data_IF_405435809436
#
_entry.id   IF_405435809436
#
_cell.length_a   1.000
_cell.length_b   1.000
_cell.length_c   1.000
_cell.angle_alpha   90.00
_cell.angle_beta   90.00
_cell.angle_gamma   90.00
#
_symmetry.space_group_name_H-M   'P 1'
#
loop_
_entity.id
_entity.type
_entity.pdbx_description
1 polymer ?
#
# COMPACT_ATOMS: atom_id res chain seq x y z
N UNK A 1 -13.25 -55.77 -5.87
CA UNK A 1 -12.63 -54.82 -7.07
C UNK A 1 -12.54 -53.40 -5.62
N UNK A 2 -11.48 -53.58 -4.89
CA UNK A 2 -11.51 -52.46 -3.62
C UNK A 2 -10.88 -50.98 -4.45
N UNK A 3 -12.01 -50.36 -4.27
CA UNK A 3 -11.73 -48.74 -4.34
C UNK A 3 -10.88 -48.00 -3.20
N UNK A 4 -9.28 -47.95 -4.04
CA UNK A 4 -8.43 -47.48 -3.10
C UNK A 4 -9.08 -45.85 -2.67
N UNK A 5 -8.98 -45.44 -1.15
CA UNK A 5 -9.81 -43.90 -1.31
C UNK A 5 -7.94 -42.85 -1.50
N UNK A 6 -8.74 -41.98 -1.92
CA UNK A 6 -7.87 -40.85 -2.61
C UNK A 6 -6.78 -40.36 -1.64
N UNK A 7 -6.00 -40.44 -1.63
CA UNK A 7 -5.07 -39.94 -0.47
C UNK A 7 -4.80 -38.62 -0.26
N UNK A 8 -5.01 -37.36 0.65
CA UNK A 8 -4.80 -36.53 0.91
C UNK A 8 -4.40 -35.14 -0.12
N UNK A 9 -5.53 -34.51 -0.01
CA UNK A 9 -5.07 -33.11 -1.00
C UNK A 9 -4.65 -32.26 0.43
N UNK A 10 -3.83 -32.60 0.74
CA UNK A 10 -3.44 -31.36 1.80
C UNK A 10 -2.27 -30.97 1.60
N UNK A 11 -1.20 -31.74 0.27
CA UNK A 11 0.15 -31.46 -0.32
C UNK A 11 0.34 -31.09 -1.25
N UNK A 12 -0.87 -30.38 -2.37
CA UNK A 12 -0.94 -29.62 -3.49
C UNK A 12 -0.30 -28.11 -3.19
N UNK A 13 0.58 -27.71 -3.99
CA UNK A 13 1.63 -26.73 -4.27
C UNK A 13 0.32 -25.29 -3.88
N UNK A 14 -0.81 -25.46 -4.78
CA UNK A 14 -2.15 -24.41 -4.52
C UNK A 14 -2.19 -24.30 -3.21
N UNK A 15 -2.78 -25.29 -2.51
CA UNK A 15 -3.09 -25.38 -1.06
C UNK A 15 -1.82 -24.65 -0.09
N UNK A 16 -1.02 -24.92 -0.08
CA UNK A 16 0.64 -24.69 0.45
C UNK A 16 0.81 -22.82 0.04
N UNK A 17 -0.12 -22.52 -0.87
CA UNK A 17 -0.27 -20.83 -1.42
C UNK A 17 -0.88 -20.40 -0.59
N UNK A 18 -2.54 -21.05 -0.55
CA UNK A 18 -3.15 -20.25 0.58
C UNK A 18 -2.77 -20.38 1.89
N UNK A 19 -2.04 -21.08 2.79
CA UNK A 19 -1.67 -21.77 3.66
C UNK A 19 -0.84 -20.15 4.09
N UNK A 20 0.13 -20.05 2.81
CA UNK A 20 1.16 -18.80 3.30
C UNK A 20 0.12 -17.54 3.50
N UNK A 21 -0.94 -17.22 2.55
CA UNK A 21 -1.97 -16.00 1.86
C UNK A 21 -2.48 -16.16 3.49
N UNK A 22 -3.13 -17.31 4.21
CA UNK A 22 -3.18 -16.98 5.03
C UNK A 22 -2.83 -16.56 6.54
N UNK A 23 -1.48 -16.97 6.39
CA UNK A 23 -0.29 -16.71 7.64
C UNK A 23 -0.10 -14.96 7.48
N UNK A 24 -0.17 -14.54 6.37
CA UNK A 24 0.15 -13.47 5.63
C UNK A 24 -1.19 -12.42 6.59
N UNK A 25 -2.13 -12.86 6.14
CA UNK A 25 -2.82 -12.37 6.72
C UNK A 25 -3.30 -12.02 8.18
N UNK A 26 -2.83 -13.28 8.41
CA UNK A 26 -2.92 -13.42 10.53
C UNK A 26 -1.65 -12.37 10.45
N UNK A 27 -0.83 -12.29 10.36
CA UNK A 27 0.30 -11.73 10.46
C UNK A 27 0.10 -9.54 10.52
N UNK A 28 -0.74 -9.73 9.50
CA UNK A 28 -1.10 -7.78 8.95
C UNK A 28 -1.82 -7.93 10.42
N UNK A 29 -2.82 -8.83 10.76
CA UNK A 29 -4.02 -8.67 12.21
C UNK A 29 -3.21 -8.65 13.55
N UNK A 30 -1.97 -9.04 13.59
CA UNK A 30 -1.45 -9.27 14.50
C UNK A 30 -0.89 -7.65 14.52
N UNK A 31 0.13 -7.02 13.84
CA UNK A 31 0.79 -6.31 13.92
C UNK A 31 -0.09 -4.72 13.81
N UNK A 32 -1.50 -4.69 12.55
CA UNK A 32 -2.35 -4.11 13.55
C UNK A 32 -2.72 -4.13 14.71
N UNK A 33 -3.02 -4.74 15.62
CA UNK A 33 -3.12 -5.00 16.97
C UNK A 33 -2.27 -4.43 17.94
N UNK A 34 -0.77 -5.35 17.64
CA UNK A 34 0.14 -4.53 18.18
C UNK A 34 0.80 -2.66 18.04
N UNK A 35 0.06 -2.33 17.09
CA UNK A 35 0.34 -0.84 16.52
C UNK A 35 -1.01 -0.09 17.07
N UNK A 36 -2.04 -0.60 17.55
CA UNK A 36 -3.21 0.09 18.23
C UNK A 36 -4.26 0.55 16.70
N UNK A 37 -4.32 -0.33 16.17
CA UNK A 37 -5.52 -0.43 14.79
C UNK A 37 -6.70 -1.08 15.32
N UNK A 38 -7.75 -0.29 14.24
CA UNK A 38 -9.06 -0.83 14.92
C UNK A 38 -9.41 -2.24 14.93
N UNK A 39 -10.21 -2.47 15.74
CA UNK A 39 -10.75 -3.82 16.36
C UNK A 39 -11.84 -4.58 15.13
N UNK A 40 -12.30 -3.94 14.56
CA UNK A 40 -12.95 -4.45 13.14
C UNK A 40 -12.41 -5.22 12.27
N UNK A 41 -11.43 -4.50 12.00
CA UNK A 41 -10.38 -4.59 10.71
C UNK A 41 -9.17 -5.74 11.31
N UNK A 42 -8.72 -5.35 12.72
CA UNK A 42 -8.25 -6.45 13.11
C UNK A 42 -8.91 -7.85 13.06
N UNK A 43 -10.33 -8.07 13.26
CA UNK A 43 -11.27 -9.33 13.09
C UNK A 43 -11.70 -9.63 11.41
N UNK A 44 -11.66 -8.75 10.47
CA UNK A 44 -11.99 -9.14 9.81
C UNK A 44 -10.73 -9.76 8.93
N UNK A 45 -9.34 -9.44 9.44
CA UNK A 45 -8.19 -10.02 8.53
C UNK A 45 -8.50 -11.32 9.12
N UNK A 46 -8.32 -11.45 10.50
CA UNK A 46 -8.49 -12.74 11.65
C UNK A 46 -9.43 -13.88 10.55
N UNK A 47 -10.82 -13.60 10.60
CA UNK A 47 -11.33 -14.48 9.62
C UNK A 47 -11.57 -14.53 8.34
N UNK A 48 -11.05 -13.67 7.68
CA UNK A 48 -10.12 -13.97 6.32
C UNK A 48 -9.25 -15.17 6.17
N UNK A 49 -7.95 -14.96 7.02
CA UNK A 49 -7.39 -15.75 7.27
C UNK A 49 -7.59 -16.94 7.07
N UNK A 50 -8.31 -17.29 8.54
CA UNK A 50 -9.41 -18.87 9.16
C UNK A 50 -9.99 -19.51 7.67
N UNK A 51 -10.69 -18.27 7.10
CA UNK A 51 -10.99 -18.56 5.79
C UNK A 51 -10.05 -19.26 4.79
N UNK A 52 -9.19 -18.75 4.39
CA UNK A 52 -8.65 -19.03 3.23
C UNK A 52 -8.08 -20.59 3.49
N UNK A 53 -7.42 -20.44 4.85
CA UNK A 53 -6.70 -21.82 5.05
C UNK A 53 -7.99 -23.14 5.55
N UNK A 54 -8.89 -23.09 5.71
CA UNK A 54 -9.89 -23.82 5.48
C UNK A 54 -10.39 -24.17 3.69
N UNK A 55 -9.70 -23.25 2.43
CA UNK A 55 -10.12 -23.65 1.11
C UNK A 55 -9.78 -24.66 1.01
N UNK A 56 -10.48 -25.76 0.06
CA UNK A 56 -9.97 -26.77 -0.22
C UNK A 56 -9.71 -26.34 -2.16
N UNK A 57 -9.19 -25.21 -2.21
CA UNK A 57 -9.67 -25.16 -4.13
C UNK A 57 -8.23 -24.01 -3.73
N UNK A 58 -7.43 -24.02 -4.40
CA UNK A 58 -6.39 -23.09 -4.50
C UNK A 58 -6.95 -22.06 -4.85
N UNK A 59 -6.61 -20.57 -3.91
CA UNK A 59 -6.99 -19.08 -4.54
C UNK A 59 -6.52 -19.09 -5.76
N UNK A 60 -5.67 -19.16 -6.24
CA UNK A 60 -4.70 -18.87 -7.67
C UNK A 60 -5.64 -19.73 -8.83
N UNK A 61 -6.41 -20.74 -8.70
CA UNK A 61 -6.89 -21.08 -9.66
C UNK A 61 -8.41 -20.27 -9.52
N UNK A 62 -9.28 -20.16 -8.32
CA UNK A 62 -10.26 -19.08 -8.07
C UNK A 62 -9.92 -17.96 -9.32
N UNK A 63 -8.84 -17.44 -8.66
CA UNK A 63 -8.75 -16.03 -9.17
C UNK A 63 -8.28 -15.93 -10.76
N UNK A 64 -7.43 -17.24 -11.26
CA UNK A 64 -7.21 -17.33 -12.81
C UNK A 64 -8.77 -17.35 -13.37
N UNK A 65 -9.56 -18.19 -12.61
CA UNK A 65 -11.08 -18.14 -13.34
C UNK A 65 -11.90 -17.17 -13.20
N UNK A 66 -12.01 -16.47 -12.78
CA UNK A 66 -13.13 -15.58 -12.11
C UNK A 66 -12.32 -14.15 -11.77
N UNK A 67 -11.09 -14.16 -11.73
CA UNK A 67 -10.37 -12.76 -11.00
C UNK A 67 -10.82 -12.01 -10.22
N UNK A 68 -11.04 -11.15 -9.81
CA UNK A 68 -11.31 -10.20 -7.85
C UNK A 68 -12.50 -10.49 -8.17
N UNK A 69 -13.50 -10.90 -8.87
CA UNK A 69 -15.00 -11.12 -8.29
C UNK A 69 -14.88 -12.94 -7.61
N UNK A 70 -14.60 -13.61 -8.11
CA UNK A 70 -14.04 -14.62 -8.03
C UNK A 70 -13.57 -14.88 -5.75
N UNK A 71 -13.00 -13.94 -5.68
CA UNK A 71 -12.89 -13.62 -4.56
C UNK A 71 -13.79 -13.31 -3.79
N UNK A 72 -13.79 -12.08 -3.92
CA UNK A 72 -14.95 -11.03 -3.33
C UNK A 72 -16.24 -11.78 -3.11
N UNK A 73 -16.63 -13.17 -3.39
CA UNK A 73 -17.54 -13.61 -3.57
C UNK A 73 -17.44 -15.02 -2.09
N UNK A 74 -15.92 -15.23 -2.25
CA UNK A 74 -15.88 -16.18 -0.77
C UNK A 74 -16.27 -15.68 0.28
N UNK A 75 -16.94 -16.10 1.46
CA UNK A 75 -17.27 -15.48 2.73
C UNK A 75 -16.35 -14.65 3.56
N UNK A 76 -16.04 -14.01 4.24
CA UNK A 76 -15.33 -13.19 5.04
C UNK A 76 -13.92 -12.37 3.93
N UNK A 77 -14.45 -12.33 2.96
CA UNK A 77 -13.29 -11.62 2.13
C UNK A 77 -14.48 -10.41 0.94
N UNK A 78 -14.05 -9.48 1.84
CA UNK A 78 -14.16 -7.89 1.43
C UNK A 78 -13.50 -7.30 -0.12
N UNK A 79 -13.59 -6.25 -0.04
CA UNK A 79 -12.66 -5.80 -1.45
C UNK A 79 -11.42 -5.48 -1.35
N UNK A 80 -11.31 -5.14 -0.09
CA UNK A 80 -9.92 -4.68 0.13
C UNK A 80 -8.60 -5.77 0.81
N UNK A 81 -9.52 -7.71 1.26
CA UNK A 81 -8.95 -8.35 1.13
C UNK A 81 -9.13 -9.31 0.03
N UNK A 82 -9.54 -8.77 -1.09
CA UNK A 82 -9.35 -9.30 -2.61
C UNK A 82 -8.53 -8.93 -2.75
N UNK A 83 -8.39 -7.41 -2.97
CA UNK A 83 -7.26 -6.94 -3.50
C UNK A 83 -5.70 -7.00 -3.22
N UNK A 84 -6.00 -7.24 -1.92
CA UNK A 84 -4.40 -7.81 -0.51
C UNK A 84 -4.52 -9.49 -1.33
N UNK A 85 -5.24 -9.97 -1.28
CA UNK A 85 -5.36 -11.74 -1.80
C UNK A 85 -4.55 -11.39 -3.41
N UNK A 86 -4.99 -10.72 -4.48
CA UNK A 86 -4.66 -10.81 -5.65
C UNK A 86 -3.35 -10.29 -5.89
N UNK A 87 -3.33 -8.59 -4.80
CA UNK A 87 -1.80 -8.19 -5.15
C UNK A 87 -0.61 -9.57 -4.70
N UNK A 88 -1.12 -10.39 -3.76
CA UNK A 88 -0.05 -11.78 -3.21
C UNK A 88 0.20 -13.12 -4.51
N UNK A 89 -1.10 -12.73 -4.49
CA UNK A 89 -1.23 -14.10 -6.01
C UNK A 89 -0.54 -13.30 -7.32
N UNK A 90 -0.13 -11.73 -7.49
CA UNK A 90 0.36 -11.43 -8.84
C UNK A 90 1.61 -11.06 -8.89
N UNK A 91 1.98 -10.46 -7.33
CA UNK A 91 3.16 -10.26 -6.81
C UNK A 91 4.41 -10.86 -6.26
N UNK A 92 3.50 -11.44 -5.13
CA UNK A 92 4.32 -12.66 -4.18
C UNK A 92 4.58 -11.77 -3.02
N UNK A 93 4.09 -10.60 -3.25
CA UNK A 93 4.19 -9.88 -1.74
C UNK A 93 2.82 -8.56 -1.86
N UNK A 94 2.62 -8.26 -0.05
CA UNK A 94 1.80 -6.88 -0.23
C UNK A 94 2.28 -6.19 0.45
N UNK A 95 2.32 -5.25 -0.13
CA UNK A 95 2.91 -3.86 0.16
C UNK A 95 1.89 -2.91 1.63
N UNK A 96 0.56 -3.27 1.69
CA UNK A 96 0.73 -3.03 3.30
C UNK A 96 0.96 -3.71 4.34
N UNK A 97 1.33 -5.19 4.34
CA UNK A 97 2.19 -5.94 5.18
C UNK A 97 3.67 -5.54 5.16
N UNK A 98 3.99 -5.39 4.20
CA UNK A 98 5.83 -5.00 4.44
C UNK A 98 5.66 -3.58 4.90
N UNK A 99 4.80 -2.25 4.73
CA UNK A 99 5.11 -1.42 5.36
C UNK A 99 4.96 -1.88 6.88
N UNK A 100 3.87 -2.01 7.21
CA UNK A 100 3.83 -2.43 9.15
C UNK A 100 4.53 -3.32 9.18
N UNK A 101 5.29 -4.07 8.71
CA UNK A 101 6.79 -4.68 8.98
C UNK A 101 8.22 -3.58 9.11
N UNK A 102 8.13 -2.39 8.25
CA UNK A 102 9.01 -2.16 7.99
C UNK A 102 9.90 -2.17 6.66
N UNK A 103 9.66 -3.14 5.79
CA UNK A 103 10.14 -3.92 4.75
C UNK A 103 10.33 -3.63 3.66
N UNK A 104 9.50 -1.78 3.62
CA UNK A 104 9.34 -1.18 2.25
C UNK A 104 10.46 -0.64 1.73
N UNK A 105 11.04 -1.93 0.57
CA UNK A 105 11.72 -0.74 -0.02
C UNK A 105 10.84 -1.07 -1.57
N UNK A 106 10.87 0.10 -2.33
CA UNK A 106 9.90 -0.20 -3.64
C UNK A 106 10.87 -0.93 -4.24
N UNK A 107 12.25 -0.95 -4.56
CA UNK A 107 13.24 -1.54 -5.05
C UNK A 107 12.83 -3.07 -5.30
N UNK A 108 12.47 -3.76 -4.63
CA UNK A 108 12.10 -5.11 -3.95
C UNK A 108 10.70 -5.43 -4.51
N UNK A 109 10.46 -4.44 -4.30
CA UNK A 109 8.60 -5.18 -5.74
C UNK A 109 8.66 -4.33 -6.91
N UNK A 110 9.48 -3.69 -7.17
CA UNK A 110 9.76 -2.83 -8.66
C UNK A 110 10.91 -4.76 -9.17
N UNK A 111 11.50 -5.43 -8.95
CA UNK A 111 12.28 -6.18 -9.37
C UNK A 111 11.48 -7.51 -9.56
N UNK A 112 10.17 -7.96 -8.64
CA UNK A 112 9.27 -8.57 -9.51
C UNK A 112 8.74 -8.74 -10.80
N UNK A 113 8.96 -7.32 -11.45
CA UNK A 113 8.57 -6.64 -12.63
C UNK A 113 9.45 -7.74 -13.82
N UNK A 114 9.17 -8.41 -14.64
CA UNK A 114 9.95 -8.90 -15.87
C UNK A 114 10.90 -7.93 -16.26
N UNK A 115 11.99 -7.95 -16.20
CA UNK A 115 13.06 -7.13 -17.04
C UNK A 115 13.38 -5.70 -15.91
N UNK A 116 13.08 -5.64 -14.57
CA UNK A 116 13.67 -5.03 -14.15
C UNK A 116 14.46 -5.53 -12.96
N UNK A 117 15.73 -5.50 -12.68
CA UNK A 117 16.78 -5.87 -12.31
C UNK A 117 16.92 -4.71 -10.91
N UNK A 118 18.06 -5.35 -9.81
CA UNK A 118 17.93 -4.70 -8.84
C UNK A 118 18.94 -2.91 -9.16
N UNK A 119 19.96 -3.15 -10.33
CA UNK A 119 20.43 -1.35 -10.89
C UNK A 119 19.45 -0.59 -11.46
N UNK A 120 18.33 -1.09 -12.35
CA UNK A 120 17.40 -0.65 -12.35
C UNK A 120 16.49 -0.35 -11.76
N UNK A 121 15.67 -0.93 -10.56
CA UNK A 121 15.10 -0.61 -9.09
C UNK A 121 15.63 0.73 -8.79
N UNK A 122 16.90 0.16 -8.20
CA UNK A 122 17.74 1.51 -7.28
C UNK A 122 17.62 2.70 -8.18
N UNK A 123 17.60 2.79 -9.42
CA UNK A 123 17.55 4.38 -10.54
C UNK A 123 15.88 4.87 -10.46
N UNK A 124 14.71 3.62 -10.55
CA UNK A 124 13.44 4.18 -10.72
C UNK A 124 12.91 4.61 -9.24
N UNK A 125 13.40 4.28 -7.85
CA UNK A 125 13.33 4.66 -6.48
C UNK A 125 14.19 6.35 -6.58
N UNK A 126 15.87 6.24 -6.94
CA UNK A 126 15.86 7.28 -7.02
C UNK A 126 15.75 8.82 -7.89
N UNK A 127 15.69 8.33 -8.91
CA UNK A 127 15.17 9.47 -9.61
C UNK A 127 13.38 9.75 -10.09
N UNK A 128 12.72 8.81 -9.17
CA UNK A 128 11.17 9.27 -9.42
C UNK A 128 10.57 9.28 -8.41
N UNK A 129 10.95 8.99 -7.43
CA UNK A 129 10.60 8.74 -5.87
C UNK A 129 9.49 7.73 -6.39
N UNK A 130 9.07 6.67 -7.13
CA UNK A 130 8.42 5.84 -7.09
C UNK A 130 8.43 4.61 -6.14
N UNK A 131 7.53 4.61 -5.29
CA UNK A 131 7.12 3.72 -4.11
C UNK A 131 6.21 2.66 -4.54
N UNK A 132 5.29 2.76 -5.23
CA UNK A 132 4.35 1.83 -6.01
C UNK A 132 4.73 1.38 -7.35
N UNK A 133 3.75 0.24 -8.17
CA UNK A 133 4.16 -0.18 -9.33
C UNK A 133 2.83 0.57 -10.42
N UNK A 134 2.03 2.00 -9.77
CA UNK A 134 1.75 2.50 -10.32
C UNK A 134 2.22 3.53 -10.60
N UNK A 135 3.18 4.35 -9.14
CA UNK A 135 4.25 5.10 -9.62
C UNK A 135 4.96 5.12 -10.78
N UNK A 136 5.52 3.54 -10.59
CA UNK A 136 6.47 3.35 -11.53
C UNK A 136 5.91 3.54 -13.29
N UNK A 137 4.61 2.53 -12.97
CA UNK A 137 3.87 2.85 -14.90
C UNK A 137 3.85 4.60 -15.12
N UNK A 138 3.60 5.25 -14.39
CA UNK A 138 3.07 6.72 -14.75
C UNK A 138 4.50 7.23 -14.57
N UNK A 139 5.64 6.95 -14.39
CA UNK A 139 6.98 7.52 -14.86
C UNK A 139 7.22 7.47 -15.64
N UNK A 140 7.18 5.86 -15.99
CA UNK A 140 7.81 4.99 -17.50
C UNK A 140 6.57 5.70 -18.47
N UNK A 141 5.25 6.06 -18.40
CA UNK A 141 4.39 6.16 -19.52
C UNK A 141 4.93 7.77 -19.79
N UNK A 142 5.79 8.38 -19.25
CA UNK A 142 6.15 9.74 -19.58
C UNK A 142 7.72 9.72 -20.42
N UNK A 143 7.28 10.51 -22.10
CA UNK A 143 8.26 10.12 -22.93
C UNK A 143 9.46 10.78 -22.74
N UNK A 144 9.53 11.85 -21.65
CA UNK A 144 10.14 12.46 -20.94
C UNK A 144 11.24 12.67 -19.98
N UNK A 145 11.09 11.58 -19.87
CA UNK A 145 11.43 10.66 -18.27
C UNK A 145 12.81 9.67 -18.79
N UNK A 146 14.10 9.89 -18.90
CA UNK A 146 15.17 9.41 -19.63
C UNK A 146 15.64 8.57 -18.57
N UNK A 147 15.85 6.95 -18.46
CA UNK A 147 16.67 6.04 -17.72
C UNK A 147 17.44 5.74 -18.14
N UNK A 148 18.66 5.99 -17.53
CA UNK A 148 20.11 5.22 -17.93
C UNK A 148 20.16 3.83 -18.01
N UNK A 149 19.73 3.32 -19.25
CA UNK A 149 20.15 1.01 -19.56
C UNK A 149 18.91 1.27 -19.12
N UNK A 150 17.97 2.18 -19.29
CA UNK A 150 16.52 1.88 -20.52
C UNK A 150 16.28 2.51 -21.97
N UNK A 151 16.46 1.08 -22.69
CA UNK A 151 15.90 1.43 -24.34
C UNK A 151 15.09 0.78 -24.02
N UNK A 152 14.44 1.68 -25.50
CA UNK A 152 12.39 1.81 -25.68
C UNK A 152 12.32 0.58 -25.95
N UNK A 153 12.31 -0.78 -26.16
CA UNK A 153 12.22 -1.60 -26.72
C UNK A 153 11.90 -2.44 -24.71
N UNK A 154 12.93 -2.52 -24.17
CA UNK A 154 12.57 -2.65 -22.71
C UNK A 154 11.97 -1.88 -21.90
N UNK A 155 12.16 -0.89 -22.18
CA UNK A 155 11.02 0.26 -21.74
C UNK A 155 9.38 -0.21 -21.65
N UNK A 156 8.78 -0.67 -23.43
CA UNK A 156 7.84 -0.98 -23.77
C UNK A 156 7.72 -2.36 -22.97
N UNK A 157 8.29 -3.59 -22.96
CA UNK A 157 8.15 -4.74 -22.19
C UNK A 157 7.74 -4.34 -20.93
N UNK A 158 8.34 -3.69 -20.22
CA UNK A 158 8.21 -3.37 -18.57
C UNK A 158 6.88 -2.32 -18.68
N UNK A 159 6.40 -1.61 -19.18
CA UNK A 159 5.18 -1.01 -19.37
C UNK A 159 4.05 -1.98 -19.71
N UNK A 160 4.27 -2.96 -20.73
CA UNK A 160 2.84 -4.23 -20.90
C UNK A 160 3.37 -5.06 -19.90
N UNK A 161 4.56 -5.39 -19.22
CA UNK A 161 4.52 -6.67 -18.03
C UNK A 161 3.54 -5.47 -16.84
N UNK A 162 3.88 -4.54 -15.75
CA UNK A 162 2.90 -3.53 -15.19
C UNK A 162 1.60 -3.17 -15.64
N UNK A 163 1.38 -2.71 -16.67
CA UNK A 163 -0.08 -2.76 -17.17
C UNK A 163 -1.06 -4.50 -17.00
N UNK A 164 -0.34 -5.05 -17.33
CA UNK A 164 -0.99 -6.58 -17.18
C UNK A 164 -1.07 -6.74 -15.83
N UNK A 165 -0.37 -6.62 -14.91
CA UNK A 165 -0.41 -6.65 -13.39
C UNK A 165 -1.35 -5.38 -12.41
N UNK A 166 -1.42 -4.56 -13.04
CA UNK A 166 -2.49 -3.55 -12.37
C UNK A 166 -3.47 -3.64 -12.92
N UNK A 167 -4.10 -3.89 -14.18
CA UNK A 167 -5.24 -3.73 -14.76
C UNK A 167 -6.20 -5.39 -13.81
N UNK A 168 -5.63 -6.10 -14.14
CA UNK A 168 -6.68 -6.97 -12.58
C UNK A 168 -6.74 -6.53 -11.11
N UNK A 169 -5.27 -5.86 -10.78
CA UNK A 169 -5.75 -5.20 -9.26
C UNK A 169 -6.80 -3.95 -9.10
N UNK A 170 -6.63 -2.98 -10.38
CA UNK A 170 -7.27 -1.74 -10.88
C UNK A 170 -9.12 -2.47 -10.82
N UNK A 171 -9.07 -3.51 -11.75
CA UNK A 171 -10.48 -3.81 -11.66
C UNK A 171 -11.10 -4.51 -10.22
N UNK A 172 -10.17 -4.63 -9.60
CA UNK A 172 -11.11 -4.89 -7.94
C UNK A 172 -10.73 -3.40 -6.90
N UNK A 173 -9.73 -2.81 -7.12
CA UNK A 173 -9.84 -1.46 -6.77
C UNK A 173 -10.64 -0.36 -7.60
N UNK A 174 -11.21 -0.76 -8.50
CA UNK A 174 -12.05 0.10 -8.93
C UNK A 174 -12.75 0.69 -8.09
N UNK A 175 -13.13 2.10 -8.26
CA UNK A 175 -14.13 2.28 -7.58
C UNK A 175 -15.90 2.39 -8.26
N UNK A 176 -16.32 1.85 -7.03
CA UNK A 176 -17.81 1.91 -7.64
C UNK A 176 -18.17 3.08 -8.03
N UNK A 177 -19.30 3.25 -8.99
CA UNK A 177 -19.90 4.16 -9.44
C UNK A 177 -20.23 5.41 -8.35
N UNK A 178 -19.57 6.68 -8.12
CA UNK A 178 -19.50 7.00 -6.78
C UNK A 178 -18.84 6.55 -5.32
N UNK A 179 -17.95 5.93 -5.63
CA UNK A 179 -16.60 6.20 -4.91
C UNK A 179 -15.76 7.11 -3.76
N UNK A 180 -15.78 6.85 -2.68
CA UNK A 180 -15.64 7.37 -1.70
C UNK A 180 -13.97 8.22 -1.80
N UNK A 181 -14.16 9.82 -1.94
CA UNK A 181 -12.67 10.21 -1.84
C UNK A 181 -12.56 11.09 -0.85
N UNK A 182 -11.32 10.70 0.33
CA UNK A 182 -11.08 11.49 1.27
C UNK A 182 -11.33 13.22 1.16
N UNK A 183 -11.97 13.84 1.99
CA UNK A 183 -11.70 15.79 2.06
C UNK A 183 -10.39 15.42 2.25
N UNK A 184 -10.13 16.65 1.76
CA UNK A 184 -8.82 17.22 2.24
C UNK A 184 -9.17 17.77 3.30
N UNK A 185 -9.84 18.47 3.87
CA UNK A 185 -9.71 18.43 5.54
C UNK A 185 -9.47 17.33 6.51
N UNK A 186 -9.96 15.92 6.04
CA UNK A 186 -9.71 15.03 6.77
C UNK A 186 -7.89 14.43 6.62
N UNK A 187 -7.70 14.42 5.70
CA UNK A 187 -6.05 14.45 5.66
C UNK A 187 -5.29 15.20 6.10
N UNK A 188 -5.74 16.65 5.90
CA UNK A 188 -5.08 17.66 6.56
C UNK A 188 -4.56 17.33 8.66
N UNK A 189 -6.22 17.01 9.10
CA UNK A 189 -6.48 17.20 10.63
C UNK A 189 -5.56 15.63 10.60
N UNK A 190 -5.86 14.97 10.01
CA UNK A 190 -4.66 13.46 10.12
C UNK A 190 -3.69 13.60 10.16
N UNK A 191 -3.05 14.52 9.25
CA UNK A 191 -1.37 15.07 9.06
C UNK A 191 -1.16 15.93 10.93
N UNK A 192 -1.91 16.43 11.10
CA UNK A 192 -1.46 17.09 11.91
C UNK A 192 -1.92 16.66 13.79
N UNK A 193 -2.60 15.51 13.71
CA UNK A 193 -3.05 15.07 14.90
C UNK A 193 -1.58 13.88 14.85
N UNK A 194 -0.92 13.32 13.60
CA UNK A 194 -0.17 12.43 13.16
C UNK A 194 1.54 13.66 13.88
N UNK A 195 1.73 14.31 13.43
CA UNK A 195 3.21 15.27 13.88
C UNK A 195 3.02 15.30 15.28
N UNK A 196 2.07 16.07 15.69
CA UNK A 196 1.54 15.99 17.46
C UNK A 196 1.74 14.89 18.01
N UNK A 197 1.44 13.76 17.59
CA UNK A 197 1.84 12.69 18.26
C UNK A 197 3.29 11.83 18.23
N UNK A 198 3.80 12.08 17.13
CA UNK A 198 4.76 11.92 16.79
C UNK A 198 6.05 12.72 17.39
N UNK A 199 5.82 13.87 17.62
CA UNK A 199 6.69 14.76 17.94
C UNK A 199 6.99 14.86 19.74
N UNK A 200 5.45 13.90 20.25
CA UNK A 200 5.50 13.73 22.31
C UNK A 200 5.88 12.71 22.53
N UNK A 201 6.37 11.59 21.28
CA UNK A 201 6.98 10.22 21.45
C UNK A 201 5.50 9.58 22.15
N UNK A 202 4.18 9.64 21.50
CA UNK A 202 3.23 9.01 21.37
C UNK A 202 2.81 7.96 20.49
N UNK A 203 3.65 7.72 20.10
CA UNK A 203 3.02 6.62 18.55
C UNK A 203 3.66 5.49 19.06
N UNK A 204 3.57 4.18 18.55
CA UNK A 204 4.63 3.08 18.10
C UNK A 204 5.61 3.16 17.29
N UNK A 205 6.33 2.92 17.51
CA UNK A 205 7.66 3.10 16.51
C UNK A 205 7.86 1.45 15.60
N UNK A 206 8.50 1.60 14.50
CA UNK A 206 8.80 0.30 13.80
C UNK A 206 9.93 0.42 13.10
N UNK A 207 11.29 -0.30 12.74
CA UNK A 207 12.01 -0.19 11.90
C UNK A 207 12.07 -0.58 10.59
N UNK A 208 12.36 0.85 10.07
CA UNK A 208 12.01 0.48 8.62
C UNK A 208 13.79 -0.07 8.14
N UNK A 209 13.43 -1.22 7.19
CA UNK A 209 14.76 -1.53 6.98
C UNK A 209 15.70 -0.59 5.70
N UNK A 210 15.07 0.35 5.18
CA UNK A 210 16.14 1.26 4.20
C UNK A 210 16.28 2.87 5.14
N UNK A 211 17.65 3.01 4.79
CA UNK A 211 18.02 4.10 5.79
C UNK A 211 18.55 3.55 7.05
N UNK A 212 18.68 2.82 7.96
CA UNK A 212 18.37 1.97 8.95
C UNK A 212 19.71 0.78 9.20
N UNK A 213 20.79 1.02 9.18
CA UNK A 213 21.62 -0.13 9.37
C UNK A 213 21.59 -0.85 10.66
N UNK A 214 21.44 -0.06 11.51
CA UNK A 214 21.18 -0.37 13.22
C UNK A 214 20.19 -1.05 13.48
N UNK A 215 18.98 -1.27 13.07
CA UNK A 215 17.88 -1.87 12.97
C UNK A 215 17.15 -1.20 13.81
N UNK A 216 17.41 0.28 14.23
CA UNK A 216 16.17 0.78 15.45
C UNK A 216 14.65 1.16 14.79
N UNK A 217 14.03 0.96 16.13
CA UNK A 217 12.52 1.11 15.85
C UNK A 217 12.53 2.91 16.05
N UNK A 218 12.45 3.74 14.92
CA UNK A 218 12.30 5.12 15.05
C UNK A 218 10.99 5.50 14.11
N UNK A 219 10.62 5.10 13.03
CA UNK A 219 9.49 5.67 12.55
C UNK A 219 8.63 5.12 13.44
N UNK A 220 7.59 6.57 13.50
CA UNK A 220 6.48 5.82 13.85
C UNK A 220 4.84 6.26 13.03
N UNK A 221 4.33 5.36 13.47
CA UNK A 221 2.96 4.39 12.60
C UNK A 221 1.71 5.12 13.28
N UNK A 222 1.11 5.91 12.79
CA UNK A 222 -0.24 6.04 13.48
C UNK A 222 -1.83 5.41 12.88
N UNK A 223 -2.49 4.45 13.39
CA UNK A 223 -3.56 3.93 12.80
C UNK A 223 -5.05 4.94 13.49
N UNK A 224 -5.44 5.76 12.56
CA UNK A 224 -7.02 6.05 12.88
C UNK A 224 -7.75 5.91 12.07
N UNK A 225 -9.02 6.15 12.95
CA UNK A 225 -10.55 5.45 12.03
C UNK A 225 -11.43 6.51 12.25
N UNK A 226 -12.19 7.49 11.22
CA UNK A 226 -12.91 8.53 11.57
C UNK A 226 -13.66 8.35 10.60
N UNK A 227 -15.30 8.55 10.79
CA UNK A 227 -16.56 8.91 9.84
C UNK A 227 -16.17 7.26 8.46
N UNK A 228 -15.92 6.40 9.11
CA UNK A 228 -15.49 5.24 8.21
C UNK A 228 -14.27 5.35 7.59
N UNK A 229 -13.62 6.04 7.55
CA UNK A 229 -12.23 6.22 7.23
C UNK A 229 -11.37 5.57 7.72
N UNK A 230 -10.59 4.55 7.45
CA UNK A 230 -9.51 3.74 7.93
C UNK A 230 -8.00 4.54 7.73
N UNK A 231 -7.32 5.33 8.63
CA UNK A 231 -5.91 5.91 7.95
C UNK A 231 -4.93 5.27 8.77
N UNK A 232 -3.96 5.02 8.32
CA UNK A 232 -2.66 5.05 8.54
C UNK A 232 -1.13 5.62 7.89
N UNK A 233 -0.85 6.50 8.90
CA UNK A 233 0.14 7.30 8.65
C UNK A 233 1.23 7.37 9.04
N UNK A 234 2.35 7.46 8.25
CA UNK A 234 3.85 7.17 8.70
C UNK A 234 4.65 8.48 7.81
N UNK A 235 5.48 8.69 8.27
CA UNK A 235 6.89 9.71 7.73
C UNK A 235 7.57 9.26 6.37
N UNK A 236 7.82 9.76 5.73
CA UNK A 236 8.29 9.43 4.56
C UNK A 236 9.89 8.99 4.78
N UNK A 237 10.21 7.70 4.31
CA UNK A 237 11.31 7.07 4.30
C UNK A 237 11.92 6.49 2.84
N UNK A 238 11.94 8.02 1.94
CA UNK A 238 12.06 7.81 0.41
C UNK A 238 13.07 8.09 0.35
N UNK A 239 14.72 7.85 -0.46
CA UNK A 239 15.37 8.35 -0.69
C UNK A 239 15.44 10.10 -0.50
N UNK A 240 14.52 10.17 -1.67
CA UNK A 240 14.24 11.90 -1.80
C UNK A 240 14.28 12.43 -0.61
N UNK A 241 13.55 11.65 0.94
CA UNK A 241 13.23 12.69 1.68
C UNK A 241 14.17 12.70 2.45
N UNK A 242 15.11 11.58 2.50
CA UNK A 242 16.37 11.72 3.08
C UNK A 242 17.71 12.90 2.39
N UNK A 243 17.61 12.50 0.84
CA UNK A 243 18.66 13.44 0.90
C UNK A 243 18.05 14.86 0.59
N UNK A 244 16.82 15.16 0.66
CA UNK A 244 16.39 16.95 1.20
C UNK A 244 16.24 17.36 2.02
N UNK A 245 16.60 16.37 3.47
CA UNK A 245 16.40 16.57 5.31
C UNK A 245 14.59 16.66 5.21
N UNK A 246 13.61 15.80 4.50
CA UNK A 246 12.53 16.01 4.45
C UNK A 246 11.72 14.92 5.50
N UNK A 247 12.36 14.03 5.74
CA UNK A 247 11.86 13.05 6.40
C UNK A 247 10.42 13.20 7.33
N UNK A 248 10.96 14.12 8.36
CA UNK A 248 10.12 14.28 9.43
C UNK A 248 8.96 15.55 8.99
N UNK A 249 9.44 16.28 7.93
CA UNK A 249 8.02 16.66 6.36
C UNK A 249 6.98 16.20 6.01
N UNK A 250 7.56 15.00 5.27
CA UNK A 250 6.43 14.74 4.26
C UNK A 250 5.98 13.41 4.78
N UNK A 251 4.66 13.13 4.94
CA UNK A 251 3.87 12.42 5.46
C UNK A 251 2.96 11.49 4.68
N UNK A 252 2.86 10.12 4.67
CA UNK A 252 2.68 9.60 3.79
C UNK A 252 0.71 9.48 4.44
N UNK A 253 -0.28 9.47 4.02
CA UNK A 253 -1.30 9.15 4.25
C UNK A 253 -1.94 7.59 3.61
N UNK A 254 -2.45 6.62 4.06
CA UNK A 254 -2.95 5.31 3.84
C UNK A 254 -4.51 5.46 3.94
N UNK A 255 -5.53 5.50 3.42
CA UNK A 255 -6.39 5.71 3.60
C UNK A 255 -7.31 4.69 2.91
N UNK A 256 -8.24 3.91 3.26
CA UNK A 256 -9.39 3.97 2.46
C UNK A 256 -10.71 3.91 2.78
N UNK A 257 -12.18 3.73 2.28
CA UNK A 257 -13.36 4.13 3.43
C UNK A 257 -14.23 2.25 3.25
N UNK A 258 -14.38 2.29 4.80
CA UNK A 258 -15.02 1.39 5.09
C UNK A 258 -14.47 -0.60 4.11
N UNK A 259 -14.47 -1.37 3.83
CA UNK A 259 -13.85 -2.31 2.92
C UNK A 259 -13.67 -1.92 1.13
N UNK A 260 -13.45 -0.40 0.76
CA UNK A 260 -13.13 0.00 0.06
C UNK A 260 -11.15 -0.27 -0.10
N UNK A 261 -10.78 -0.22 -1.98
CA UNK A 261 -9.30 0.04 -1.92
C UNK A 261 -9.04 0.68 -1.01
N UNK A 262 -7.44 1.00 -0.52
CA UNK A 262 -6.70 1.63 -0.35
C UNK A 262 -6.18 2.50 -1.30
N UNK A 263 -5.96 4.00 -0.92
CA UNK A 263 -5.77 4.83 -1.37
C UNK A 263 -4.24 5.78 -0.52
N UNK A 264 -3.76 6.32 -1.40
CA UNK A 264 -2.16 6.81 -0.92
C UNK A 264 -2.26 8.23 -1.17
N UNK A 265 -1.72 9.29 -0.12
CA UNK A 265 -1.35 10.67 -0.58
C UNK A 265 -0.29 11.22 0.17
N UNK A 266 0.11 12.39 -0.05
CA UNK A 266 1.40 12.84 0.63
C UNK A 266 1.06 14.44 1.27
N UNK A 267 1.08 14.23 2.37
CA UNK A 267 1.11 15.89 3.18
C UNK A 267 2.54 16.21 3.23
N UNK A 268 2.89 17.43 2.60
CA UNK A 268 3.56 18.06 3.01
C UNK A 268 3.58 19.94 3.15
N UNK A 269 4.64 20.13 3.72
CA UNK A 269 4.93 21.75 3.86
C UNK A 269 5.04 22.61 2.53
N UNK A 270 4.29 23.63 2.01
CA UNK A 270 4.34 23.72 0.77
C UNK A 270 5.45 24.95 0.82
N UNK A 271 6.29 24.95 -0.08
CA UNK A 271 7.63 26.43 -0.25
C UNK A 271 7.50 27.37 -0.79
N UNK A 272 6.53 26.95 -1.74
CA UNK A 272 6.22 28.13 -3.05
C UNK A 272 5.01 28.47 -2.65
N UNK A 273 4.54 29.83 -3.16
CA UNK A 273 3.40 30.28 -4.20
C UNK A 273 2.63 30.55 -2.92
N UNK A 274 0.75 31.01 -2.47
CA UNK A 274 0.18 31.45 -1.92
C UNK A 274 -0.18 30.44 -0.98
N UNK A 275 0.56 29.16 -0.92
CA UNK A 275 0.16 28.53 0.35
C UNK A 275 1.63 28.04 1.06
N UNK A 276 2.47 29.50 1.20
CA UNK A 276 3.70 28.95 1.55
C UNK A 276 4.15 28.60 3.12
N UNK A 277 4.40 28.29 3.30
CA UNK A 277 3.97 27.20 5.33
C UNK A 277 2.73 26.84 5.51
N UNK A 278 2.12 26.75 4.88
CA UNK A 278 1.08 25.57 4.92
C UNK A 278 1.40 24.23 4.63
N UNK A 279 -0.02 23.50 5.43
CA UNK A 279 0.37 22.00 4.96
C UNK A 279 -0.14 21.54 3.81
N UNK A 280 -0.06 21.09 2.62
CA UNK A 280 -0.29 20.48 1.64
C UNK A 280 -0.85 19.33 1.20
N UNK A 281 -1.89 18.26 0.71
CA UNK A 281 -2.18 17.33 0.14
C UNK A 281 -1.46 17.68 -1.57
N UNK A 282 -0.33 17.33 -1.57
CA UNK A 282 0.23 17.01 -3.07
C UNK A 282 -1.18 16.66 -4.23
N UNK A 283 -0.87 17.49 -5.14
CA UNK A 283 -1.90 17.47 -6.13
C UNK A 283 -3.39 17.78 -5.81
N UNK A 284 -3.85 18.20 -4.70
CA UNK A 284 -4.88 18.90 -4.41
C UNK A 284 -5.16 19.92 -3.85
N UNK A 285 -3.88 20.82 -4.08
CA UNK A 285 -3.35 22.17 -3.55
C UNK A 285 -4.68 23.51 -3.86
N UNK A 286 -5.59 23.35 -4.76
CA UNK A 286 -6.53 23.84 -4.75
C UNK A 286 -7.60 23.97 -4.14
N UNK A 287 -7.87 22.60 -3.61
CA UNK A 287 -9.33 22.12 -2.38
C UNK A 287 -8.16 22.82 -1.29
N UNK A 288 -6.84 22.26 -1.11
CA UNK A 288 -6.02 22.79 0.53
C UNK A 288 -6.05 24.35 0.65
N UNK A 289 -6.40 25.10 -0.27
CA UNK A 289 -5.83 26.68 -0.50
C UNK A 289 -8.10 27.03 -0.28
N UNK A 290 -8.92 26.42 -0.83
CA UNK A 290 -10.30 26.97 0.05
C UNK A 290 -10.12 26.28 1.89
N UNK A 291 -9.65 25.12 2.14
CA UNK A 291 -9.89 24.72 3.02
C UNK A 291 -9.06 26.01 4.09
N UNK A 292 -7.93 25.80 4.10
CA UNK A 292 -7.43 27.08 4.52
C UNK A 292 -7.82 29.02 4.61
N UNK A 293 -8.15 28.93 3.56
CA UNK A 293 -8.90 30.41 3.14
C UNK A 293 -10.66 30.30 4.12
N UNK A 294 -11.08 28.87 4.24
CA UNK A 294 -12.10 28.72 5.72
C UNK A 294 -11.81 29.18 7.39
N UNK A 295 -10.33 28.86 7.48
CA UNK A 295 -10.12 28.77 8.63
C UNK A 295 -9.49 30.15 9.52
N UNK A 296 -9.80 30.55 10.16
CA UNK A 296 -9.46 31.50 10.98
C UNK A 296 -8.02 31.59 11.16
N UNK A 297 -6.95 33.13 10.44
CA UNK A 297 -5.78 33.14 10.22
C UNK A 297 -5.12 33.10 12.21
N UNK A 298 -5.09 32.22 12.57
CA UNK A 298 -4.47 31.86 14.30
C UNK A 298 -3.28 32.57 14.26
N UNK A 299 -3.49 33.73 15.39
CA UNK A 299 -2.78 34.61 15.77
C UNK A 299 -1.51 33.66 16.68
#
# INVERSE_FOLDING_TARGET
METKPAIGTEDSPGLQENSRIAEQLNRYSNLLESQGGDGFRIRAYRNAAARVAELRQPLRTLYQEGGGAALIGLPAIGRGIAAAIAEILTTGRWQQLDRLQGETGPEDLFQTVPGIGPALASRFTEQFDAQTLEDLETALRNPRMKVSGLGPRRRSAILAALSGRLEAIRRIRAPRRGGHEPPVQLLLEADAIYRTRAAAGKLRTIAPRRFNPEGKDWLPVLHLTRGGWHLTLLFSNSARAHALGRTADWVLVFCHFEDEPEMQFTVVTQRQGPLEGRRVVRGRESECARYWAGQPVGN
#
